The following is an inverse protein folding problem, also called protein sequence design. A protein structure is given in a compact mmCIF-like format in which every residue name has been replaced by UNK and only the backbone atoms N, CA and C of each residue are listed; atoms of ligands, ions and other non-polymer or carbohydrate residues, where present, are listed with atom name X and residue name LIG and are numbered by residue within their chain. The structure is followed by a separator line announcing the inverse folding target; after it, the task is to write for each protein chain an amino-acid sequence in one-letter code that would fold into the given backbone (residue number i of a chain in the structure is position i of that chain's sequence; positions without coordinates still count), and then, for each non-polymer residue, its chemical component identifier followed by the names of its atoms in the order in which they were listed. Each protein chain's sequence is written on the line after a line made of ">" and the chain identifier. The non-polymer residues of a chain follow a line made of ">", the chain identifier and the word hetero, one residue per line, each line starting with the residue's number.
data_IF_024202120206
#
_entry.id   IF_024202120206
#
_cell.length_a   1.000
_cell.length_b   1.000
_cell.length_c   1.000
_cell.angle_alpha   90.00
_cell.angle_beta   90.00
_cell.angle_gamma   90.00
#
_symmetry.space_group_name_H-M   'P 1'
#
loop_
_entity.id
_entity.type
_entity.pdbx_description
1 polymer ?
#
# COMPACT_ATOMS: atom_id res chain seq x y z
N UNK A 1 -7.27 -15.61 -15.05
CA UNK A 1 -6.29 -14.69 -16.45
C UNK A 1 -6.93 -15.19 -17.50
N UNK A 2 -6.80 -13.46 -17.91
CA UNK A 2 -7.27 -12.76 -18.89
C UNK A 2 -6.15 -12.57 -20.10
N UNK A 3 -6.51 -12.77 -21.45
CA UNK A 3 -4.79 -12.83 -22.81
C UNK A 3 -5.51 -11.96 -23.41
N UNK A 4 -5.11 -11.18 -23.83
CA UNK A 4 -5.45 -10.15 -25.43
C UNK A 4 -3.95 -10.46 -26.21
N UNK A 5 -4.05 -9.70 -27.30
CA UNK A 5 -2.73 -9.61 -28.19
C UNK A 5 -1.97 -8.22 -27.32
N UNK A 6 -1.90 -7.43 -26.20
CA UNK A 6 -1.20 -6.42 -25.68
C UNK A 6 -1.17 -7.03 -24.39
N UNK A 7 -0.85 -8.37 -23.83
CA UNK A 7 -0.59 -9.09 -22.95
C UNK A 7 -1.91 -9.94 -21.81
N UNK A 8 -1.38 -9.85 -20.89
CA UNK A 8 -1.87 -10.93 -20.02
C UNK A 8 -2.25 -10.12 -18.47
N UNK A 9 -3.77 -10.50 -17.82
CA UNK A 9 -3.27 -10.57 -16.57
C UNK A 9 -4.13 -11.43 -15.82
N UNK A 10 -3.56 -11.47 -14.31
CA UNK A 10 -4.07 -12.57 -13.38
C UNK A 10 -4.61 -11.75 -12.03
N UNK A 11 -6.09 -12.32 -11.91
CA UNK A 11 -6.20 -12.28 -10.20
C UNK A 11 -5.95 -13.30 -9.52
N UNK A 12 -5.63 -12.75 -8.75
CA UNK A 12 -5.75 -14.28 -7.48
C UNK A 12 -6.96 -14.08 -5.90
N UNK A 13 -6.74 -14.82 -5.49
CA UNK A 13 -8.10 -14.79 -4.15
C UNK A 13 -7.70 -14.34 -2.99
N UNK A 14 -6.65 -13.67 -3.15
CA UNK A 14 -5.93 -12.56 -1.88
C UNK A 14 -6.63 -11.20 -2.54
N UNK A 15 -6.92 -10.90 -3.56
CA UNK A 15 -7.14 -9.06 -3.85
C UNK A 15 -5.83 -9.54 -5.31
N UNK A 16 -4.77 -9.83 -5.00
CA UNK A 16 -3.68 -9.56 -5.63
C UNK A 16 -3.49 -9.65 -7.12
N UNK A 17 -3.07 -8.94 -7.89
CA UNK A 17 -3.19 -9.08 -9.08
C UNK A 17 -1.35 -8.87 -9.91
N UNK A 18 -1.36 -10.34 -10.89
CA UNK A 18 -0.01 -9.65 -11.47
C UNK A 18 -0.64 -10.06 -13.10
N UNK A 19 0.25 -8.90 -14.20
CA UNK A 19 0.12 -8.62 -15.22
C UNK A 19 1.37 -8.18 -16.33
N UNK A 20 1.45 -8.97 -16.99
CA UNK A 20 2.30 -9.11 -18.01
C UNK A 20 2.28 -8.20 -19.61
N UNK A 21 2.98 -6.78 -20.13
CA UNK A 21 2.16 -6.36 -21.45
C UNK A 21 3.26 -6.55 -22.58
N UNK A 22 2.71 -6.83 -23.56
CA UNK A 22 3.46 -6.63 -24.61
C UNK A 22 4.48 -5.19 -25.22
N UNK A 23 5.59 -5.19 -25.68
CA UNK A 23 6.32 -3.79 -25.63
C UNK A 23 5.79 -2.97 -26.54
N UNK A 24 5.65 -1.62 -26.22
CA UNK A 24 4.89 -0.95 -26.46
C UNK A 24 3.21 -0.67 -26.48
N UNK A 25 2.80 -1.48 -25.64
CA UNK A 25 1.60 -1.13 -25.09
C UNK A 25 1.01 -0.50 -24.42
N UNK A 26 2.04 0.37 -23.12
CA UNK A 26 2.01 1.56 -22.89
C UNK A 26 3.22 2.11 -22.68
N UNK A 27 3.80 3.21 -23.40
CA UNK A 27 4.80 3.67 -23.52
C UNK A 27 5.13 4.30 -22.24
N UNK A 28 6.11 4.55 -21.81
CA UNK A 28 6.70 4.23 -20.22
C UNK A 28 8.57 4.68 -20.41
N UNK A 29 8.82 6.34 -19.86
CA UNK A 29 9.96 6.51 -19.55
C UNK A 29 10.74 5.10 -18.53
N UNK A 30 11.54 4.85 -18.75
CA UNK A 30 12.62 4.03 -18.04
C UNK A 30 13.09 4.94 -16.16
N UNK A 31 11.87 5.95 -16.35
CA UNK A 31 12.09 6.80 -15.27
C UNK A 31 11.44 6.59 -13.96
N UNK A 32 11.48 7.09 -12.54
CA UNK A 32 10.13 7.31 -11.84
C UNK A 32 8.74 8.15 -12.17
N UNK A 33 9.22 9.43 -13.09
CA UNK A 33 8.21 10.09 -13.47
C UNK A 33 7.09 8.91 -14.69
N UNK A 34 8.45 8.73 -15.65
CA UNK A 34 7.37 7.54 -16.51
C UNK A 34 6.71 6.84 -16.46
N UNK A 35 6.79 5.76 -15.26
CA UNK A 35 6.18 5.04 -14.57
C UNK A 35 5.13 5.85 -14.04
N UNK A 36 5.11 6.68 -12.90
CA UNK A 36 3.69 7.28 -12.36
C UNK A 36 3.13 7.59 -13.39
N UNK A 37 2.96 8.15 -14.44
CA UNK A 37 2.28 8.83 -15.88
C UNK A 37 1.63 7.48 -16.30
N UNK A 38 2.32 6.63 -16.20
CA UNK A 38 1.73 5.14 -16.83
C UNK A 38 0.66 4.52 -16.00
N UNK A 39 0.92 4.39 -14.83
CA UNK A 39 0.33 4.13 -13.81
C UNK A 39 -1.28 4.95 -13.28
N UNK A 40 -0.58 6.42 -13.76
CA UNK A 40 -2.06 7.79 -13.70
C UNK A 40 -2.79 6.85 -14.90
N UNK A 41 -2.13 6.36 -15.99
CA UNK A 41 -2.98 6.50 -17.09
C UNK A 41 -3.84 4.99 -17.03
N UNK A 42 -3.62 4.29 -15.82
CA UNK A 42 -4.07 2.86 -15.42
C UNK A 42 -5.14 3.24 -13.77
N UNK A 43 -5.32 4.56 -13.80
CA UNK A 43 -6.09 4.89 -12.28
C UNK A 43 -5.46 4.48 -11.16
N UNK A 44 -4.22 4.57 -10.98
CA UNK A 44 -3.37 4.15 -10.12
C UNK A 44 -3.36 5.62 -9.24
N UNK A 45 -3.49 6.06 -7.89
CA UNK A 45 -2.77 6.93 -7.19
C UNK A 45 -1.80 6.40 -6.48
N UNK A 46 -0.84 6.74 -6.17
CA UNK A 46 0.36 6.62 -5.22
C UNK A 46 1.61 6.93 -5.23
N UNK A 47 2.61 7.17 -4.52
CA UNK A 47 3.64 7.60 -3.96
C UNK A 47 5.15 6.53 -4.18
N UNK A 48 5.92 7.13 -4.82
CA UNK A 48 6.85 5.78 -4.84
C UNK A 48 7.89 5.63 -3.16
N UNK A 49 7.64 4.32 -3.31
CA UNK A 49 8.11 3.50 -1.61
C UNK A 49 10.19 3.16 -2.28
N UNK A 50 9.94 3.13 -2.93
CA UNK A 50 11.09 2.20 -3.37
C UNK A 50 11.55 2.27 -4.74
N UNK A 51 12.85 1.97 -5.43
CA UNK A 51 13.76 1.60 -6.52
C UNK A 51 14.61 0.19 -6.31
N UNK A 52 14.11 -0.66 -6.90
CA UNK A 52 14.76 -1.91 -6.41
C UNK A 52 16.09 -2.01 -7.70
N UNK A 53 16.13 -1.08 -8.62
CA UNK A 53 16.92 -1.17 -10.02
C UNK A 53 16.02 -2.26 -11.17
N UNK A 54 15.05 -2.91 -10.39
CA UNK A 54 14.07 -3.67 -11.65
C UNK A 54 13.26 -3.29 -11.90
N UNK A 55 12.75 -2.53 -10.95
CA UNK A 55 11.27 -2.49 -10.49
C UNK A 55 11.08 -1.12 -9.60
N UNK A 56 9.72 -0.10 -10.26
CA UNK A 56 9.49 0.75 -8.81
C UNK A 56 8.46 0.18 -8.03
N UNK A 57 8.65 0.27 -6.80
CA UNK A 57 7.30 -0.09 -5.94
C UNK A 57 6.75 1.33 -5.43
N UNK A 58 5.35 1.58 -5.63
CA UNK A 58 4.10 2.42 -4.98
C UNK A 58 3.56 1.78 -4.11
N UNK A 59 3.46 3.09 -3.34
CA UNK A 59 2.30 2.79 -2.40
C UNK A 59 0.95 3.24 -2.71
N UNK A 60 -0.09 2.65 -2.82
CA UNK A 60 -1.34 3.39 -3.38
C UNK A 60 -1.95 3.96 -2.35
N UNK A 61 -2.53 5.31 -2.71
CA UNK A 61 -3.12 6.33 -1.86
C UNK A 61 -4.61 6.18 -1.96
N UNK A 62 -5.40 7.25 -1.16
CA UNK A 62 -6.88 7.48 -1.22
C UNK A 62 -6.76 8.59 -0.75
N UNK A 63 -7.21 9.55 -1.84
CA UNK A 63 -7.57 10.63 -1.45
C UNK A 63 -6.19 11.65 -0.89
N UNK A 64 -4.91 11.10 -1.32
CA UNK A 64 -3.69 11.37 -1.41
C UNK A 64 -3.21 10.59 0.46
N UNK A 65 -4.09 9.80 1.20
CA UNK A 65 -4.09 9.16 2.28
C UNK A 65 -3.31 7.90 1.96
N UNK A 66 -1.98 7.16 2.56
CA UNK A 66 -1.27 5.78 1.99
C UNK A 66 -2.31 4.77 2.29
N UNK A 67 -2.41 4.01 1.81
CA UNK A 67 -3.25 2.56 1.99
C UNK A 67 -1.77 1.54 2.35
N UNK A 68 -2.04 1.34 4.01
CA UNK A 68 -0.63 0.14 4.32
C UNK A 68 -1.14 -0.64 3.56
N UNK A 69 0.30 -1.54 3.57
CA UNK A 69 0.43 -2.51 2.59
C UNK A 69 -0.55 -2.97 1.63
N UNK A 70 -1.05 -1.91 0.63
CA UNK A 70 -1.65 -1.93 -1.07
C UNK A 70 -0.33 -1.19 -1.29
N UNK A 71 0.51 -2.24 -2.23
CA UNK A 71 1.56 -2.36 -3.11
C UNK A 71 1.29 -2.54 -4.21
N UNK A 72 2.03 -1.71 -5.48
CA UNK A 72 1.86 -1.95 -6.90
C UNK A 72 3.41 -2.14 -7.29
N UNK A 73 4.37 -3.01 -7.86
CA UNK A 73 5.36 -3.24 -8.41
C UNK A 73 5.76 -2.90 -10.02
N UNK A 74 5.73 -1.99 -10.35
CA UNK A 74 6.15 -1.28 -11.61
C UNK A 74 7.34 -2.33 -12.46
N UNK A 75 7.67 -2.32 -13.34
CA UNK A 75 8.93 -2.68 -14.48
C UNK A 75 8.68 -2.69 -15.54
N UNK A 76 9.49 -1.29 -15.89
CA UNK A 76 9.62 -0.84 -17.33
C UNK A 76 10.79 -1.64 -18.13
N UNK A 77 10.83 -1.79 -19.14
CA UNK A 77 11.73 -2.10 -20.24
C UNK A 77 11.73 -1.74 -21.66
N UNK A 78 12.63 -1.26 -22.56
CA UNK A 78 12.80 -0.80 -23.78
C UNK A 78 11.49 0.19 -24.11
N UNK A 79 11.72 0.77 -23.06
CA UNK A 79 10.55 2.57 -23.19
C UNK A 79 9.07 2.08 -22.99
N UNK A 80 8.49 1.14 -22.22
CA UNK A 80 7.06 0.44 -21.77
C UNK A 80 7.61 0.01 -21.06
N UNK A 81 6.09 0.04 -19.95
CA UNK A 81 6.00 -1.24 -19.51
C UNK A 81 5.99 -2.41 -19.29
N UNK A 82 6.31 -3.18 -18.53
CA UNK A 82 6.99 -4.68 -19.33
C UNK A 82 5.63 -5.94 -18.23
N UNK A 83 5.60 -5.07 -16.91
CA UNK A 83 5.02 -6.19 -15.51
C UNK A 83 4.38 -5.04 -14.93
N UNK A 84 3.10 -5.57 -14.65
CA UNK A 84 2.59 -4.82 -12.99
C UNK A 84 2.50 -5.95 -12.48
N UNK A 85 3.09 -5.84 -10.89
CA UNK A 85 2.02 -6.77 -9.89
C UNK A 85 1.79 -6.13 -8.52
N UNK A 86 0.50 -6.43 -8.14
CA UNK A 86 0.17 -5.67 -6.43
C UNK A 86 -1.17 -5.89 -6.25
N UNK A 87 -1.44 -4.88 -5.20
CA UNK A 87 -2.64 -5.20 -4.74
C UNK A 87 -3.65 -3.80 -5.06
N UNK A 88 -4.84 -4.11 -5.60
CA UNK A 88 -5.13 -2.42 -5.59
C UNK A 88 -6.49 -2.65 -5.01
N UNK A 89 -6.90 -1.56 -4.67
CA UNK A 89 -8.19 -1.09 -4.22
C UNK A 89 -9.54 -0.91 -5.12
N UNK A 90 -9.86 -1.69 -5.14
CA UNK A 90 -11.72 -1.59 -6.63
C UNK A 90 -12.80 -1.36 -6.30
N UNK A 91 -13.51 -0.26 -6.47
CA UNK A 91 -14.98 0.26 -5.95
C UNK A 91 -14.92 1.64 -5.60
N UNK A 92 -15.95 2.09 -4.64
CA UNK A 92 -16.09 3.27 -4.14
C UNK A 92 -16.42 2.81 -2.71
N UNK A 93 -14.82 3.49 -1.87
CA UNK A 93 -15.87 3.25 -0.12
C UNK A 93 -16.86 3.84 0.28
N UNK A 94 -17.55 2.80 1.04
CA UNK A 94 -18.63 3.66 2.28
C UNK A 94 -17.97 3.80 3.48
N UNK A 95 -18.44 5.49 3.92
CA UNK A 95 -18.29 5.73 5.30
C UNK A 95 -18.83 5.00 6.38
N UNK A 96 -18.10 4.27 7.50
CA UNK A 96 -18.60 3.72 8.65
C UNK A 96 -18.66 4.50 9.61
N UNK A 97 -19.63 5.44 9.30
CA UNK A 97 -20.04 6.37 10.88
C UNK A 97 -20.08 5.97 12.47
N UNK A 98 -20.14 4.51 12.91
CA UNK A 98 -20.47 4.11 13.81
C UNK A 98 -18.95 4.06 14.70
N UNK A 99 -18.06 4.00 14.19
CA UNK A 99 -16.44 3.98 14.93
C UNK A 99 -15.81 5.62 15.40
N UNK A 100 -15.30 5.73 16.41
CA UNK A 100 -14.19 7.00 16.41
C UNK A 100 -13.02 6.57 16.47
N UNK A 101 -12.15 7.13 16.28
CA UNK A 101 -10.44 7.26 16.59
C UNK A 101 -10.11 7.49 17.78
N UNK A 102 -9.19 6.97 18.31
CA UNK A 102 -8.11 7.17 19.46
C UNK A 102 -7.49 8.66 18.96
N UNK A 103 -7.35 9.48 20.00
CA UNK A 103 -6.64 10.70 20.26
C UNK A 103 -5.17 10.19 19.99
N UNK A 104 -4.19 11.10 19.41
CA UNK A 104 -2.71 10.87 19.02
C UNK A 104 -2.01 10.61 20.39
N UNK A 105 -2.86 11.18 21.37
CA UNK A 105 -1.81 11.20 22.79
C UNK A 105 -2.37 9.40 23.21
N UNK A 106 -3.45 9.70 23.16
CA UNK A 106 -3.77 7.67 23.83
C UNK A 106 -3.10 6.93 22.20
N UNK A 107 -2.88 7.21 21.40
CA UNK A 107 -2.31 6.30 19.98
C UNK A 107 -0.59 6.00 20.81
N UNK A 108 -0.16 7.23 20.90
CA UNK A 108 1.43 7.13 21.69
C UNK A 108 1.33 6.27 22.97
N UNK A 109 0.30 6.62 23.79
CA UNK A 109 0.65 5.71 24.97
C UNK A 109 0.85 4.09 24.77
N UNK A 110 -0.58 3.61 23.74
CA UNK A 110 -0.91 2.58 23.41
C UNK A 110 0.10 2.15 22.48
N UNK A 111 0.92 2.62 22.05
CA UNK A 111 2.11 2.29 20.88
C UNK A 111 3.38 1.98 21.80
N UNK A 112 3.20 2.75 23.01
CA UNK A 112 4.30 2.25 23.75
C UNK A 112 4.32 1.19 24.77
N UNK A 113 3.11 0.46 24.99
CA UNK A 113 2.79 -0.37 26.01
C UNK A 113 2.75 -1.56 24.77
N UNK A 114 2.02 -1.74 23.63
CA UNK A 114 2.10 -2.47 22.29
C UNK A 114 3.45 -2.71 22.09
N UNK A 115 4.70 -2.09 21.77
CA UNK A 115 6.31 -2.48 21.38
C UNK A 115 6.13 -3.01 22.52
N UNK A 116 5.98 -3.06 24.01
CA UNK A 116 6.87 -3.79 24.88
C UNK A 116 6.13 -5.39 25.19
N UNK A 117 4.92 -5.15 24.78
CA UNK A 117 4.14 -6.30 24.47
C UNK A 117 4.56 -7.25 23.29
N UNK A 118 5.25 -6.47 22.71
CA UNK A 118 5.56 -7.35 20.99
C UNK A 118 6.63 -7.88 21.53
N UNK A 119 8.22 -7.58 22.72
CA UNK A 119 8.55 -7.79 23.00
C UNK A 119 10.29 -7.14 22.65
N UNK A 120 9.41 -6.12 21.86
CA UNK A 120 10.74 -5.29 21.14
C UNK A 120 10.94 -3.95 22.10
N UNK A 121 12.37 -3.13 21.83
CA UNK A 121 12.14 -2.15 22.86
C UNK A 121 12.89 -0.40 21.68
N UNK A 122 11.86 0.29 21.84
CA UNK A 122 11.84 1.50 20.85
C UNK A 122 12.52 2.21 22.10
N UNK A 123 13.74 3.43 21.50
CA UNK A 123 14.48 4.26 21.85
C UNK A 123 14.19 5.70 21.27
N UNK A 124 13.51 5.33 20.03
CA UNK A 124 13.62 6.81 19.31
C UNK A 124 12.32 6.37 18.26
N UNK A 125 11.44 7.74 18.09
CA UNK A 125 10.89 7.39 16.82
C UNK A 125 11.34 8.40 15.59
N UNK A 126 10.88 7.74 14.61
CA UNK A 126 11.87 8.84 13.59
C UNK A 126 10.74 8.97 12.80
N UNK A 127 9.30 8.33 12.65
CA UNK A 127 8.11 9.19 11.68
C UNK A 127 7.30 8.84 12.44
N UNK A 128 6.09 9.17 12.06
CA UNK A 128 4.69 9.02 12.53
C UNK A 128 3.71 9.52 11.06
N UNK A 129 3.18 8.68 10.28
CA UNK A 129 2.44 8.40 9.40
C UNK A 129 0.69 8.46 9.09
N UNK A 130 -0.02 9.22 9.00
CA UNK A 130 -1.46 8.89 9.15
C UNK A 130 -1.45 8.19 7.88
N UNK A 131 -2.64 6.72 7.69
CA UNK A 131 -2.98 6.04 6.83
C UNK A 131 -4.40 5.21 7.08
N UNK A 132 -4.29 4.28 6.09
CA UNK A 132 -5.27 2.84 6.51
C UNK A 132 -4.63 1.71 6.64
N UNK A 133 -5.09 1.00 6.96
CA UNK A 133 -5.25 -0.46 7.32
C UNK A 133 -6.08 -1.07 6.60
N UNK A 134 -5.95 -1.91 5.14
CA UNK A 134 -6.61 -2.61 4.63
C UNK A 134 -6.94 -4.00 5.35
N UNK A 135 -7.94 -4.36 5.13
CA UNK A 135 -8.05 -5.91 5.84
C UNK A 135 -9.35 -6.15 4.93
N UNK A 136 -8.81 -7.59 3.80
CA UNK A 136 -10.03 -8.05 2.99
C UNK A 136 -11.19 -8.99 3.84
N UNK A 137 -12.18 -9.02 3.31
CA UNK A 137 -13.04 -9.89 4.14
C UNK A 137 -13.08 -11.14 3.30
N UNK A 138 -13.80 -12.34 3.83
CA UNK A 138 -14.22 -13.79 3.34
C UNK A 138 -14.91 -13.11 1.83
N UNK A 139 -15.53 -12.25 1.78
CA UNK A 139 -16.64 -11.91 0.82
C UNK A 139 -15.92 -10.75 0.15
N UNK A 140 -15.00 -10.94 -0.45
CA UNK A 140 -14.48 -9.96 -1.51
C UNK A 140 -14.32 -8.67 -1.28
N UNK A 141 -15.00 -8.08 -0.01
CA UNK A 141 -14.87 -6.58 0.53
C UNK A 141 -13.99 -6.08 1.44
N UNK A 142 -13.37 -4.92 1.35
CA UNK A 142 -12.33 -4.15 1.78
C UNK A 142 -12.45 -3.50 2.80
N UNK A 143 -12.33 -3.36 3.85
CA UNK A 143 -11.97 -2.75 5.46
C UNK A 143 -10.88 -1.40 5.28
N UNK A 144 -11.43 -0.23 5.42
CA UNK A 144 -10.19 0.56 5.53
C UNK A 144 -10.35 0.86 6.71
N UNK A 145 -9.26 0.88 7.93
CA UNK A 145 -9.12 0.96 9.24
C UNK A 145 -8.13 2.07 9.47
N UNK A 146 -8.24 3.48 10.16
CA UNK A 146 -7.70 4.45 10.09
C UNK A 146 -6.59 4.15 11.08
N UNK A 147 -5.22 4.32 10.48
CA UNK A 147 -4.31 3.75 11.39
C UNK A 147 -3.20 4.70 11.47
N UNK A 148 -1.71 4.37 12.01
CA UNK A 148 -0.67 5.22 11.92
C UNK A 148 0.29 4.62 12.12
N UNK A 149 1.13 4.53 10.78
CA UNK A 149 2.78 3.97 11.30
C UNK A 149 3.65 4.19 11.77
N UNK A 150 4.12 3.70 12.30
CA UNK A 150 5.36 4.65 12.96
C UNK A 150 6.98 3.73 13.13
N UNK A 151 7.63 4.93 12.29
CA UNK A 151 9.15 4.32 12.41
C UNK A 151 9.64 4.38 13.48
N UNK A 152 10.71 3.73 13.67
CA UNK A 152 11.52 3.93 15.39
C UNK A 152 12.86 3.55 15.00
N UNK A 153 13.91 2.91 15.30
CA UNK A 153 15.07 2.76 15.29
C UNK A 153 15.03 1.42 15.47
N UNK A 154 14.45 0.82 15.69
CA UNK A 154 14.18 -0.75 15.99
C UNK A 154 13.12 -1.48 14.63
N UNK A 155 12.13 -0.62 14.13
CA UNK A 155 11.32 -0.98 12.60
C UNK A 155 9.89 -0.35 12.80
N UNK A 156 9.10 -0.70 11.65
CA UNK A 156 8.45 0.19 11.60
C UNK A 156 6.90 -0.41 11.93
N UNK A 157 6.13 0.17 12.79
CA UNK A 157 4.58 -0.49 13.34
C UNK A 157 3.85 0.55 12.99
N UNK A 158 2.55 -0.46 13.08
CA UNK A 158 1.46 0.12 12.63
C UNK A 158 0.34 0.00 13.42
N UNK A 159 -0.51 1.01 14.27
CA UNK A 159 -1.01 0.63 15.25
C UNK A 159 -2.68 1.04 14.57
N UNK A 160 -3.57 0.52 14.97
CA UNK A 160 -5.07 0.51 14.56
C UNK A 160 -5.98 1.81 15.21
N UNK A 161 -5.91 3.01 14.41
CA UNK A 161 -6.38 3.89 14.82
C UNK A 161 -8.14 3.74 16.39
N UNK A 162 -8.73 2.87 15.78
CA UNK A 162 -9.87 2.45 16.23
C UNK A 162 -10.07 1.89 17.47
N UNK A 163 -8.70 0.26 17.35
CA UNK A 163 -8.83 -0.47 18.54
C UNK A 163 -7.64 -0.14 19.50
N UNK A 164 -7.08 0.98 19.23
CA UNK A 164 -5.30 0.66 19.58
C UNK A 164 -4.25 -0.07 19.52
N UNK A 165 -4.56 -1.40 18.88
CA UNK A 165 -3.79 -2.52 18.83
C UNK A 165 -2.47 -2.17 17.68
N UNK A 166 -1.32 -2.37 18.31
CA UNK A 166 0.20 -2.60 17.81
C UNK A 166 0.20 -3.36 16.72
N UNK A 167 1.05 -3.61 15.25
CA UNK A 167 1.46 -4.42 15.17
C UNK A 167 2.37 -4.10 14.53
N UNK A 168 3.84 -4.90 13.71
CA UNK A 168 5.10 -4.95 12.72
C UNK A 168 4.59 -4.45 11.64
N UNK A 169 4.37 -4.13 11.01
CA UNK A 169 4.64 -3.61 9.79
C UNK A 169 5.38 -4.68 8.91
N UNK A 170 4.42 -5.31 8.01
CA UNK A 170 5.24 -6.37 6.68
C UNK A 170 5.96 -6.10 5.72
#
# INVERSE_FOLDING_TARGET
>A
RYSNGQGWVQFHGDGSFSAQLEPGVYPAEETEEGCIAALETLGFEGTLLEDTGESLIFQETWNGVPLFGQKVSVSCAGGSVSAISGQRLTGEPKEDQTRSTITVSTALVRFLNGVSTLGDVCNRIDRVEEGYLCTASMTGSMTLTPAWQITTDTGTYQLDAVTGMVRRAE
#
